data_IF_775976250682
#
_entry.id   IF_775976250682
#
_cell.length_a   1.000
_cell.length_b   1.000
_cell.length_c   1.000
_cell.angle_alpha   90.00
_cell.angle_beta   90.00
_cell.angle_gamma   90.00
#
_symmetry.space_group_name_H-M   'P 1'
#
loop_
_entity.id
_entity.type
_entity.pdbx_description
1 polymer ?
#
# COMPACT_ATOMS: atom_id res chain seq x y z
N UNK A 1 69.57 -30.60 -7.69
CA UNK A 1 68.51 -30.45 -7.01
C UNK A 1 67.45 -29.26 -6.77
N UNK A 2 66.35 -29.26 -7.64
CA UNK A 2 64.52 -28.68 -6.89
C UNK A 2 63.67 -28.14 -7.99
N UNK A 3 62.75 -28.99 -8.37
CA UNK A 3 61.12 -28.81 -8.58
C UNK A 3 61.02 -27.87 -9.87
N UNK A 4 61.65 -26.92 -10.23
CA UNK A 4 61.20 -25.75 -10.81
C UNK A 4 61.52 -26.42 -12.26
N UNK A 5 61.70 -27.23 -12.66
CA UNK A 5 61.90 -27.32 -14.35
C UNK A 5 60.31 -27.45 -14.69
N UNK A 6 59.47 -27.82 -14.04
CA UNK A 6 58.14 -28.29 -14.40
C UNK A 6 56.91 -27.15 -14.51
N UNK A 7 57.89 -26.12 -14.09
CA UNK A 7 57.26 -24.29 -14.12
C UNK A 7 57.35 -23.69 -15.80
N UNK A 8 58.05 -24.00 -16.13
CA UNK A 8 58.40 -23.71 -17.74
C UNK A 8 57.58 -23.65 -19.34
N UNK A 9 56.75 -24.62 -18.95
CA UNK A 9 55.52 -25.32 -19.78
C UNK A 9 54.25 -24.27 -19.73
N UNK A 10 54.29 -23.42 -18.96
CA UNK A 10 53.09 -22.44 -18.95
C UNK A 10 53.29 -20.92 -19.20
N UNK A 11 54.39 -20.78 -20.13
CA UNK A 11 54.78 -19.42 -20.72
C UNK A 11 55.00 -20.42 -22.13
N UNK A 12 53.92 -20.14 -22.73
CA UNK A 12 54.17 -21.01 -24.29
C UNK A 12 54.48 -19.64 -25.24
N UNK A 13 56.40 -18.91 -25.03
CA UNK A 13 56.87 -18.08 -25.68
C UNK A 13 57.99 -18.86 -26.68
N UNK A 14 57.45 -19.27 -27.62
CA UNK A 14 57.99 -19.43 -29.03
C UNK A 14 57.84 -18.82 -30.54
N UNK A 15 59.10 -18.60 -31.13
CA UNK A 15 59.02 -17.50 -32.06
C UNK A 15 58.76 -18.08 -33.50
N UNK A 16 58.29 -16.70 -34.05
CA UNK A 16 57.55 -16.55 -35.71
C UNK A 16 58.94 -17.64 -36.85
N UNK A 17 58.10 -17.99 -37.80
CA UNK A 17 58.82 -18.14 -38.51
C UNK A 17 58.04 -18.02 -40.35
N UNK A 18 57.96 -17.76 -41.03
CA UNK A 18 57.60 -16.65 -42.42
C UNK A 18 57.97 -17.92 -42.96
N UNK A 19 56.70 -17.49 -44.47
CA UNK A 19 56.74 -17.56 -45.68
C UNK A 19 55.49 -17.55 -46.47
N UNK A 20 55.20 -16.68 -47.56
CA UNK A 20 53.99 -16.53 -48.23
C UNK A 20 54.07 -17.13 -49.45
N UNK A 21 53.24 -16.90 -50.62
CA UNK A 21 51.67 -16.43 -51.20
C UNK A 21 51.47 -17.51 -51.38
N UNK A 22 49.97 -17.68 -51.99
CA UNK A 22 49.36 -17.25 -53.54
C UNK A 22 47.64 -16.70 -53.54
N UNK A 23 47.24 -16.46 -53.88
CA UNK A 23 45.85 -16.26 -54.65
C UNK A 23 44.24 -16.17 -54.06
N UNK A 24 43.81 -15.81 -53.53
CA UNK A 24 42.64 -14.41 -53.93
C UNK A 24 41.33 -15.57 -54.92
N UNK A 25 39.77 -15.04 -54.29
CA UNK A 25 39.55 -14.25 -53.56
C UNK A 25 38.10 -14.84 -53.13
N UNK A 26 36.95 -14.91 -52.11
CA UNK A 26 35.59 -14.64 -51.85
C UNK A 26 35.18 -13.90 -51.07
N UNK A 27 33.58 -13.05 -51.37
CA UNK A 27 33.60 -11.86 -50.17
C UNK A 27 32.28 -12.16 -49.30
N UNK A 28 33.40 -11.24 -48.11
CA UNK A 28 31.86 -11.72 -46.72
C UNK A 28 32.04 -10.22 -46.37
N UNK A 29 31.01 -9.05 -45.95
CA UNK A 29 31.29 -7.83 -45.61
C UNK A 29 31.85 -7.66 -44.20
N UNK A 30 32.19 -6.92 -43.86
CA UNK A 30 32.54 -6.92 -42.24
C UNK A 30 31.53 -6.62 -41.15
N UNK A 31 31.55 -7.64 -40.18
CA UNK A 31 30.83 -7.84 -39.27
C UNK A 31 30.94 -6.61 -38.48
N UNK A 32 30.39 -5.32 -38.84
CA UNK A 32 30.43 -4.09 -37.48
C UNK A 32 30.04 -5.08 -36.14
N UNK A 33 30.67 -4.58 -35.25
CA UNK A 33 29.79 -5.03 -33.64
C UNK A 33 29.29 -3.58 -33.66
N UNK A 34 27.85 -3.75 -34.07
CA UNK A 34 27.05 -3.19 -33.38
C UNK A 34 27.29 -2.29 -32.33
N UNK A 35 27.38 -0.78 -32.03
CA UNK A 35 28.34 0.07 -30.64
C UNK A 35 26.67 -0.45 -29.78
N UNK A 36 27.71 -0.80 -28.40
CA UNK A 36 26.48 -1.26 -27.27
C UNK A 36 26.29 0.78 -26.78
N UNK A 37 25.53 0.92 -26.80
CA UNK A 37 25.05 2.51 -26.44
C UNK A 37 25.25 2.62 -25.08
N UNK A 38 25.96 3.37 -24.93
CA UNK A 38 26.33 3.85 -23.48
C UNK A 38 25.17 4.42 -23.05
N UNK A 39 23.83 3.97 -22.56
CA UNK A 39 22.53 4.62 -21.94
C UNK A 39 22.54 4.17 -20.62
N UNK A 40 22.16 5.21 -19.61
CA UNK A 40 21.50 4.64 -18.33
C UNK A 40 20.95 3.27 -18.88
N UNK A 41 21.49 2.20 -17.30
CA UNK A 41 20.13 1.19 -17.38
C UNK A 41 18.44 1.60 -17.36
N UNK A 42 18.54 0.85 -18.41
CA UNK A 42 16.67 0.97 -18.17
C UNK A 42 15.88 1.47 -17.66
N UNK A 43 15.57 0.65 -16.19
CA UNK A 43 15.18 0.90 -15.02
C UNK A 43 15.58 1.94 -14.60
N UNK A 44 16.77 3.00 -14.35
CA UNK A 44 16.93 4.31 -14.27
C UNK A 44 16.48 5.35 -15.07
N UNK A 45 16.19 5.06 -16.71
CA UNK A 45 15.21 5.54 -17.60
C UNK A 45 14.21 5.81 -17.07
N UNK A 46 13.19 4.51 -17.00
CA UNK A 46 11.85 4.57 -16.32
C UNK A 46 11.44 5.02 -15.13
N UNK A 47 12.05 5.58 -14.32
CA UNK A 47 12.06 5.80 -13.20
C UNK A 47 12.36 7.62 -13.36
N UNK A 48 13.62 7.68 -14.01
CA UNK A 48 13.41 9.34 -14.21
C UNK A 48 12.18 9.59 -15.65
N UNK A 49 11.31 9.00 -16.40
CA UNK A 49 10.59 8.86 -17.37
C UNK A 49 9.54 9.24 -16.03
N UNK A 50 9.34 8.62 -15.21
CA UNK A 50 7.98 8.51 -14.22
C UNK A 50 8.07 9.86 -13.11
N UNK A 51 9.01 9.73 -12.43
CA UNK A 51 9.53 11.08 -12.34
C UNK A 51 8.59 12.58 -12.67
N UNK A 52 9.71 12.45 -13.90
CA UNK A 52 9.27 13.56 -14.72
C UNK A 52 7.99 13.64 -14.99
N UNK A 53 7.41 12.68 -15.54
CA UNK A 53 5.62 12.64 -15.61
C UNK A 53 5.24 13.32 -14.29
N UNK A 54 5.12 12.54 -13.47
CA UNK A 54 4.57 13.47 -12.27
C UNK A 54 4.78 14.86 -11.67
N UNK A 55 6.08 15.16 -12.14
CA UNK A 55 6.61 16.44 -11.66
C UNK A 55 5.48 16.98 -12.89
N UNK A 56 6.07 16.90 -13.40
CA UNK A 56 5.10 18.05 -14.64
C UNK A 56 3.68 17.90 -14.56
N UNK A 57 3.02 17.01 -14.42
CA UNK A 57 1.43 17.12 -14.29
C UNK A 57 0.95 18.09 -13.11
N UNK A 58 1.67 17.87 -12.08
CA UNK A 58 1.54 18.50 -10.43
C UNK A 58 2.26 20.08 -10.01
N UNK A 59 3.19 20.55 -11.39
CA UNK A 59 3.22 21.81 -11.35
C UNK A 59 1.99 22.69 -11.60
N UNK A 60 0.38 22.39 -12.48
CA UNK A 60 -0.53 23.39 -11.80
C UNK A 60 -1.02 23.83 -10.23
N UNK A 61 -0.59 22.73 -9.49
CA UNK A 61 -0.47 22.88 -8.44
C UNK A 61 0.00 23.51 -7.10
N UNK A 62 1.31 24.36 -7.75
CA UNK A 62 2.51 25.02 -7.17
C UNK A 62 1.63 26.10 -6.18
N UNK A 63 0.41 26.30 -6.91
CA UNK A 63 -0.33 27.57 -6.06
C UNK A 63 -1.30 27.64 -5.66
N UNK A 64 -1.77 26.60 -5.71
CA UNK A 64 -3.57 26.33 -5.28
C UNK A 64 -3.71 25.55 -4.27
N UNK A 65 -3.31 26.24 -3.26
CA UNK A 65 -4.01 25.73 -1.55
C UNK A 65 -5.15 25.06 -1.73
N UNK A 66 -5.87 25.63 -2.06
CA UNK A 66 -7.46 24.93 -2.16
C UNK A 66 -7.34 23.90 -2.95
N UNK A 67 -7.05 23.51 -3.83
CA UNK A 67 -7.09 22.22 -4.76
C UNK A 67 -5.93 21.39 -4.74
N UNK A 68 -4.98 21.20 -3.79
CA UNK A 68 -3.60 20.81 -3.30
C UNK A 68 -4.10 19.38 -3.22
N UNK A 69 -3.53 18.15 -4.19
CA UNK A 69 -3.59 17.21 -4.18
C UNK A 69 -3.61 15.86 -2.49
N UNK A 70 -4.37 15.61 -2.09
CA UNK A 70 -3.94 14.64 -1.04
C UNK A 70 -3.46 13.44 -1.17
N UNK A 71 -3.39 13.12 -2.51
CA UNK A 71 -2.48 11.57 -2.62
C UNK A 71 -2.37 11.31 -4.24
N UNK A 72 -1.16 10.47 -4.72
CA UNK A 72 -1.51 10.38 -6.32
C UNK A 72 -1.81 8.59 -6.42
N UNK A 73 -2.16 8.42 -7.37
CA UNK A 73 -2.06 6.90 -8.06
C UNK A 73 -1.56 7.12 -9.61
N UNK A 74 -0.57 6.05 -9.53
CA UNK A 74 -0.21 6.07 -10.91
C UNK A 74 -0.33 4.95 -11.62
N UNK A 75 -0.67 4.55 -12.88
CA UNK A 75 -1.23 3.49 -13.89
C UNK A 75 -0.14 3.49 -14.64
N UNK A 76 0.63 2.15 -14.96
CA UNK A 76 1.41 1.95 -16.02
C UNK A 76 1.44 0.83 -16.93
N UNK A 77 0.83 0.49 -17.58
CA UNK A 77 0.42 0.26 -19.39
C UNK A 77 1.54 -0.46 -19.83
N UNK A 78 1.77 -1.56 -19.42
CA UNK A 78 3.14 -2.35 -19.91
C UNK A 78 2.69 -3.40 -21.18
N UNK A 79 3.83 -3.57 -22.29
CA UNK A 79 3.44 -4.22 -23.23
C UNK A 79 4.16 -5.68 -23.23
N UNK A 80 4.67 -6.41 -22.20
CA UNK A 80 5.48 -7.60 -22.19
C UNK A 80 5.74 -7.10 -20.52
N UNK A 81 6.33 -8.54 -19.91
CA UNK A 81 6.79 -8.34 -19.01
C UNK A 81 7.94 -7.85 -18.72
N UNK A 82 8.80 -7.95 -19.27
CA UNK A 82 10.37 -7.51 -19.16
C UNK A 82 9.82 -6.04 -18.80
N UNK A 83 9.35 -5.10 -19.64
CA UNK A 83 8.90 -3.49 -19.24
C UNK A 83 8.38 -3.64 -17.78
N UNK A 84 7.43 -4.90 -17.58
CA UNK A 84 6.56 -4.32 -16.31
C UNK A 84 7.85 -4.87 -14.74
N UNK A 85 8.82 -5.42 -15.33
CA UNK A 85 9.98 -5.78 -14.41
C UNK A 85 10.95 -4.66 -14.06
N UNK A 86 11.48 -4.06 -15.35
CA UNK A 86 11.54 -2.67 -15.55
C UNK A 86 11.30 -1.41 -14.50
N UNK A 87 9.87 -1.56 -14.58
CA UNK A 87 9.30 -0.30 -13.74
C UNK A 87 9.29 -0.99 -11.96
N UNK A 88 9.07 -2.17 -12.17
CA UNK A 88 8.77 -2.76 -10.60
C UNK A 88 10.51 -1.99 -9.95
N UNK A 89 11.34 -2.39 -10.81
CA UNK A 89 12.58 -1.96 -10.00
C UNK A 89 13.02 -0.50 -10.31
N UNK A 90 12.41 0.10 -11.51
CA UNK A 90 11.97 1.61 -11.35
C UNK A 90 11.72 2.12 -9.89
N UNK A 91 10.50 1.52 -10.08
CA UNK A 91 9.51 2.27 -8.28
C UNK A 91 10.02 1.44 -7.55
N UNK A 92 11.30 0.65 -7.15
CA UNK A 92 11.15 -0.08 -6.08
C UNK A 92 10.64 -0.75 -5.40
N UNK A 93 9.77 -1.78 -5.86
CA UNK A 93 8.70 -2.71 -5.39
C UNK A 93 9.15 -3.65 -4.25
N UNK A 94 10.58 -3.87 -4.15
CA UNK A 94 11.03 -4.41 -3.00
C UNK A 94 11.33 -3.53 -2.13
N UNK A 95 11.72 -2.19 -2.19
CA UNK A 95 12.04 -1.29 -1.30
C UNK A 95 10.72 -0.63 -1.09
N UNK A 96 9.59 -0.64 0.14
CA UNK A 96 8.57 0.18 0.83
C UNK A 96 8.61 1.80 0.20
N UNK A 97 8.48 2.48 0.42
CA UNK A 97 8.82 3.91 0.83
C UNK A 97 9.53 4.65 -0.09
N UNK A 98 10.51 3.69 -0.20
CA UNK A 98 12.25 4.76 -0.85
C UNK A 98 11.20 5.33 -1.95
N UNK A 99 11.19 4.84 -3.12
CA UNK A 99 10.02 5.47 -4.42
C UNK A 99 9.56 7.03 -3.97
N UNK A 100 8.58 6.70 -2.75
CA UNK A 100 7.73 7.78 -2.80
C UNK A 100 8.60 8.76 -1.26
N UNK A 101 10.05 8.38 -1.21
CA UNK A 101 10.60 9.49 -0.18
C UNK A 101 11.46 10.44 -1.34
N UNK A 102 11.42 9.67 -2.84
CA UNK A 102 12.38 10.65 -3.59
C UNK A 102 11.64 11.00 -4.12
N UNK A 103 10.36 10.43 -4.83
CA UNK A 103 9.24 11.52 -5.18
C UNK A 103 9.10 12.62 -4.37
N UNK A 104 9.05 12.67 -3.22
CA UNK A 104 8.67 13.41 -1.96
C UNK A 104 10.06 14.78 -2.43
N UNK A 105 10.88 14.61 -2.40
CA UNK A 105 12.27 15.48 -1.92
C UNK A 105 11.96 15.90 -3.43
N UNK A 106 12.09 15.39 -4.60
CA UNK A 106 11.86 16.27 -6.14
C UNK A 106 10.48 17.15 -6.35
N UNK A 107 9.72 16.81 -5.70
CA UNK A 107 8.59 17.88 -5.48
C UNK A 107 8.59 19.12 -4.83
N UNK A 108 9.07 18.68 -3.87
CA UNK A 108 9.59 19.75 -2.85
C UNK A 108 10.95 20.41 -3.43
N UNK A 109 11.55 20.03 -4.60
CA UNK A 109 12.49 20.91 -4.97
C UNK A 109 11.51 21.77 -6.32
N UNK A 110 10.97 21.13 -6.45
CA UNK A 110 9.51 21.91 -7.58
C UNK A 110 8.23 22.62 -6.82
N UNK A 111 8.55 22.90 -5.66
CA UNK A 111 7.74 23.52 -4.97
C UNK A 111 6.33 23.48 -5.08
N UNK A 112 6.21 21.50 -5.33
CA UNK A 112 5.12 21.45 -5.04
C UNK A 112 4.71 20.53 -3.61
N UNK A 113 3.75 21.21 -2.66
CA UNK A 113 3.76 20.84 -1.31
C UNK A 113 2.79 19.80 -1.06
N UNK A 114 3.00 18.17 -0.83
CA UNK A 114 1.75 17.22 -0.61
C UNK A 114 1.72 17.38 1.03
N UNK A 115 0.77 16.67 1.78
CA UNK A 115 0.27 16.38 2.88
C UNK A 115 1.20 15.19 3.62
N UNK A 116 1.86 15.64 4.57
CA UNK A 116 2.74 14.58 4.96
C UNK A 116 2.15 13.38 4.81
N UNK A 117 1.27 12.55 4.98
CA UNK A 117 0.93 10.98 5.06
C UNK A 117 0.53 10.93 4.00
N UNK A 118 0.11 11.79 2.33
CA UNK A 118 -0.51 11.32 1.34
C UNK A 118 -0.14 10.06 0.90
N UNK A 119 -1.12 9.25 0.60
CA UNK A 119 -0.92 8.09 -0.20
C UNK A 119 -0.49 7.88 -1.79
N UNK A 120 0.82 6.99 -1.79
CA UNK A 120 1.28 6.82 -3.17
C UNK A 120 1.05 5.64 -3.68
N UNK A 121 0.11 5.33 -4.43
CA UNK A 121 -0.67 4.07 -5.32
C UNK A 121 0.16 3.83 -6.25
N UNK A 122 0.53 2.60 -7.02
CA UNK A 122 0.71 2.51 -8.32
C UNK A 122 0.29 1.18 -8.81
N UNK A 123 -0.36 0.78 -9.45
CA UNK A 123 -0.40 -0.90 -10.72
C UNK A 123 -0.34 -0.84 -12.28
N UNK A 124 -0.27 -1.73 -12.40
CA UNK A 124 0.61 -2.23 -14.04
C UNK A 124 -1.12 -3.16 -14.65
N UNK A 125 -0.91 -2.87 -16.17
CA UNK A 125 -1.80 -2.83 -16.47
C UNK A 125 -1.32 -3.41 -17.77
N UNK A 126 -1.95 -4.43 -18.72
CA UNK A 126 -1.57 -5.43 -20.16
C UNK A 126 -2.76 -4.48 -20.85
N UNK A 127 -2.28 -3.88 -21.84
CA UNK A 127 -2.75 -3.90 -22.72
C UNK A 127 -3.14 -2.27 -23.17
N UNK A 128 -3.90 -1.51 -22.06
CA UNK A 128 -4.07 -0.69 -22.15
C UNK A 128 -4.70 0.73 -20.45
N UNK A 129 -4.53 1.64 -20.45
CA UNK A 129 -4.27 2.26 -19.04
C UNK A 129 -5.99 2.76 -18.86
N UNK A 130 -6.75 2.80 -17.44
CA UNK A 130 -7.86 3.10 -17.43
C UNK A 130 -8.07 4.33 -17.85
N UNK A 131 -8.99 5.14 -17.22
CA UNK A 131 -9.67 6.41 -17.46
C UNK A 131 -8.70 7.17 -16.29
N UNK A 132 -7.69 8.59 -16.74
CA UNK A 132 -6.99 9.23 -15.46
C UNK A 132 -6.73 10.49 -15.53
N UNK A 133 -6.72 11.53 -14.45
CA UNK A 133 -6.94 12.85 -14.70
C UNK A 133 -5.28 13.15 -15.86
N UNK A 134 -4.80 12.55 -15.83
CA UNK A 134 -3.44 13.14 -16.77
C UNK A 134 -2.79 11.40 -17.56
N UNK A 135 -2.53 11.92 -18.80
CA UNK A 135 -1.91 10.48 -19.23
C UNK A 135 -0.82 11.13 -20.00
N UNK A 136 0.15 9.71 -20.55
CA UNK A 136 1.40 10.41 -21.08
C UNK A 136 1.95 9.17 -21.61
N UNK A 137 1.67 8.89 -23.33
CA UNK A 137 2.52 7.35 -23.83
C UNK A 137 1.46 6.46 -23.02
N UNK A 138 2.51 5.48 -21.95
CA UNK A 138 2.04 4.43 -21.11
C UNK A 138 2.06 4.34 -19.69
N UNK A 139 2.21 5.49 -19.20
CA UNK A 139 2.02 6.22 -18.09
C UNK A 139 0.49 7.33 -18.03
N UNK A 140 -0.57 6.66 -16.81
CA UNK A 140 -1.65 7.02 -16.17
C UNK A 140 -1.02 8.07 -14.82
N UNK A 141 -2.07 8.81 -14.64
CA UNK A 141 -1.70 9.51 -13.56
C UNK A 141 -3.54 9.87 -12.58
N UNK A 142 -4.02 9.58 -11.66
CA UNK A 142 -5.26 10.15 -11.36
C UNK A 142 -4.39 10.75 -9.98
N UNK A 143 -4.79 12.04 -10.08
CA UNK A 143 -4.37 13.33 -8.39
C UNK A 143 -6.00 13.10 -7.70
N UNK A 144 -5.57 12.45 -6.32
CA UNK A 144 -6.45 12.57 -5.23
C UNK A 144 -6.85 13.72 -4.77
N UNK A 145 -7.98 14.84 -5.11
CA UNK A 145 -8.55 15.61 -4.55
C UNK A 145 -9.42 15.19 -3.35
N UNK A 146 -8.70 16.39 -2.42
CA UNK A 146 -9.51 15.94 -0.76
C UNK A 146 -10.85 16.44 -0.90
N UNK A 147 -11.48 16.68 -2.30
CA UNK A 147 -12.55 17.50 -2.14
C UNK A 147 -13.35 16.59 -2.98
N UNK A 148 -12.89 15.55 -3.41
CA UNK A 148 -13.30 15.09 -4.56
C UNK A 148 -12.85 13.75 -4.81
N UNK A 149 -13.52 12.31 -3.91
CA UNK A 149 -13.03 11.36 -4.13
C UNK A 149 -13.66 10.49 -4.95
N UNK A 150 -12.01 9.87 -5.33
CA UNK A 150 -12.68 9.21 -7.37
C UNK A 150 -13.37 8.10 -7.22
N UNK A 151 -14.49 7.83 -7.33
CA UNK A 151 -15.03 6.91 -7.71
C UNK A 151 -16.17 6.36 -6.98
N UNK A 152 -17.33 5.67 -6.58
CA UNK A 152 -18.27 5.25 -5.33
C UNK A 152 -17.23 4.68 -3.75
N UNK A 153 -17.47 5.31 -3.16
CA UNK A 153 -16.71 4.89 -1.69
C UNK A 153 -16.67 3.58 -1.42
N UNK A 154 -15.94 2.95 -0.99
CA UNK A 154 -15.50 1.54 -0.83
C UNK A 154 -16.73 1.00 0.21
N UNK A 155 -17.70 0.01 -0.10
CA UNK A 155 -18.46 -0.11 1.00
C UNK A 155 -17.90 -1.65 1.69
N UNK A 156 -18.32 -1.66 2.97
CA UNK A 156 -17.87 -3.18 3.74
C UNK A 156 -18.70 -3.41 4.87
N UNK A 157 -18.66 -4.74 5.32
CA UNK A 157 -19.61 -5.20 6.45
C UNK A 157 -18.43 -5.97 7.59
N UNK A 158 -19.10 -5.72 8.43
CA UNK A 158 -18.50 -6.20 9.54
C UNK A 158 -19.42 -7.69 9.95
N UNK A 159 -18.45 -8.84 10.34
CA UNK A 159 -19.57 -10.06 10.73
C UNK A 159 -19.03 -10.53 12.20
N UNK A 160 -20.40 -10.73 12.93
CA UNK A 160 -19.77 -10.99 14.45
C UNK A 160 -19.01 -13.11 13.83
N UNK A 161 -18.06 -13.28 14.49
CA UNK A 161 -17.75 -14.73 14.40
C UNK A 161 -17.95 -15.74 15.88
N UNK A 162 -17.50 -14.64 16.53
CA UNK A 162 -18.13 -14.45 18.38
C UNK A 162 -18.31 -13.43 19.49
N UNK A 163 -18.40 -14.30 20.35
CA UNK A 163 -19.45 -13.16 21.07
C UNK A 163 -21.24 -12.91 20.35
N UNK A 164 -21.68 -12.12 21.15
CA UNK A 164 -22.77 -11.54 20.76
C UNK A 164 -22.97 -9.86 20.47
N UNK A 165 -23.66 -9.62 19.15
CA UNK A 165 -24.03 -8.41 18.86
C UNK A 165 -25.25 -8.13 18.52
N UNK A 166 -26.12 -6.81 18.81
CA UNK A 166 -27.55 -7.18 18.25
C UNK A 166 -27.82 -7.31 16.93
N UNK A 167 -26.98 -6.69 16.39
CA UNK A 167 -26.96 -7.16 14.90
C UNK A 167 -26.03 -8.62 14.01
N UNK A 168 -25.82 -9.44 13.39
CA UNK A 168 -24.93 -10.57 13.24
C UNK A 168 -23.82 -10.03 12.34
N UNK A 169 -24.44 -8.64 10.94
CA UNK A 169 -23.68 -8.38 10.02
C UNK A 169 -23.79 -6.73 9.93
N UNK A 170 -22.88 -6.19 10.16
CA UNK A 170 -23.32 -4.67 10.13
C UNK A 170 -22.57 -3.98 8.64
N UNK A 171 -23.57 -3.21 7.42
CA UNK A 171 -23.02 -2.51 6.61
C UNK A 171 -22.13 -1.23 6.91
N UNK A 172 -20.93 -0.83 6.57
CA UNK A 172 -20.58 -0.14 6.26
C UNK A 172 -20.29 1.11 5.40
N UNK A 173 -21.39 1.79 5.18
CA UNK A 173 -21.68 2.50 4.44
C UNK A 173 -20.80 4.24 4.53
N UNK A 174 -19.84 4.67 3.35
CA UNK A 174 -19.63 5.93 3.84
C UNK A 174 -19.74 6.86 3.42
N UNK A 175 -20.90 6.61 2.78
CA UNK A 175 -21.83 7.74 2.11
C UNK A 175 -22.65 8.29 3.41
N UNK A 176 -23.31 7.45 4.12
CA UNK A 176 -23.95 7.24 5.33
C UNK A 176 -22.94 8.42 6.66
N UNK A 177 -22.42 7.75 6.58
CA UNK A 177 -21.36 7.84 7.99
C UNK A 177 -19.98 7.93 7.82
N UNK A 178 -18.95 8.34 8.21
CA UNK A 178 -17.69 7.71 7.66
C UNK A 178 -16.91 7.60 9.35
N UNK A 179 -17.78 7.34 10.44
CA UNK A 179 -17.17 6.91 11.72
C UNK A 179 -17.84 6.24 11.95
N UNK A 180 -17.50 4.65 12.73
CA UNK A 180 -18.60 3.61 13.04
C UNK A 180 -18.25 3.43 14.27
N UNK A 181 -18.41 3.19 15.55
CA UNK A 181 -18.58 3.14 17.05
C UNK A 181 -18.52 1.84 17.25
N UNK A 182 -17.56 1.36 17.82
CA UNK A 182 -17.76 -0.28 18.80
C UNK A 182 -17.70 0.25 20.50
N UNK A 183 -18.37 -0.70 20.75
CA UNK A 183 -18.93 -0.53 22.26
C UNK A 183 -19.57 -1.82 22.73
N UNK A 184 -19.89 -1.99 23.98
CA UNK A 184 -20.66 -2.65 24.57
C UNK A 184 -21.60 -1.71 24.79
N UNK A 185 -23.50 -2.19 25.19
CA UNK A 185 -24.42 -1.29 24.89
C UNK A 185 -24.46 0.09 23.81
N UNK A 186 -25.98 0.25 23.82
CA UNK A 186 -26.19 1.30 22.81
C UNK A 186 -25.54 2.44 22.77
N UNK A 187 -25.54 3.17 24.28
CA UNK A 187 -25.00 4.49 24.66
C UNK A 187 -24.01 3.90 25.90
N UNK A 188 -23.54 4.75 25.86
CA UNK A 188 -22.32 5.39 27.33
C UNK A 188 -21.90 6.53 27.27
N UNK A 189 -21.57 7.16 28.75
CA UNK A 189 -21.36 8.25 28.99
C UNK A 189 -19.93 7.76 28.97
N UNK A 190 -19.02 8.80 28.08
CA UNK A 190 -17.66 8.66 28.50
C UNK A 190 -16.73 9.59 29.49
N UNK A 191 -15.40 9.96 29.64
CA UNK A 191 -15.24 10.14 31.01
C UNK A 191 -15.15 11.40 30.98
N UNK A 192 -15.34 12.09 29.47
CA UNK A 192 -15.63 13.95 29.55
C UNK A 192 -17.43 13.68 29.90
N UNK A 193 -18.30 13.08 30.24
CA UNK A 193 -19.35 12.98 30.88
C UNK A 193 -20.48 13.17 29.48
N UNK A 194 -19.67 13.29 27.95
CA UNK A 194 -20.48 13.46 26.89
C UNK A 194 -20.99 11.99 26.65
N UNK A 195 -22.34 12.01 26.11
CA UNK A 195 -22.85 10.71 25.52
C UNK A 195 -22.40 10.50 24.55
N UNK A 196 -21.61 8.80 24.00
CA UNK A 196 -21.55 8.09 23.21
C UNK A 196 -22.74 7.58 22.87
N UNK A 197 -22.28 6.97 21.37
CA UNK A 197 -23.47 6.24 20.63
C UNK A 197 -22.87 4.92 20.13
N UNK A 198 -23.09 3.96 20.58
CA UNK A 198 -22.16 2.44 19.18
C UNK A 198 -23.58 2.01 18.34
N UNK A 199 -22.77 2.08 17.03
CA UNK A 199 -23.35 2.15 15.59
C UNK A 199 -22.78 0.50 15.51
N UNK A 200 -21.81 -0.25 16.28
CA UNK A 200 -21.67 -1.95 16.33
C UNK A 200 -21.66 -2.25 17.85
N UNK A 201 -22.85 -2.81 18.00
CA UNK A 201 -23.16 -2.92 19.85
C UNK A 201 -22.92 -4.15 20.19
N UNK A 202 -21.90 -4.41 20.63
CA UNK A 202 -21.94 -6.06 21.78
C UNK A 202 -23.06 -5.76 23.00
N UNK A 203 -23.46 -6.79 22.96
CA UNK A 203 -25.16 -6.54 23.79
C UNK A 203 -24.18 -6.99 25.03
N UNK A 204 -25.11 -6.23 26.33
CA UNK A 204 -25.04 -6.72 27.74
C UNK A 204 -25.50 -7.70 28.13
N UNK A 205 -25.41 -8.36 29.23
CA UNK A 205 -26.42 -9.32 29.98
C UNK A 205 -28.05 -8.96 29.91
N UNK A 206 -28.00 -7.58 30.12
CA UNK A 206 -29.11 -6.80 30.54
C UNK A 206 -30.29 -6.69 29.30
N UNK A 207 -29.64 -6.57 28.18
CA UNK A 207 -30.23 -6.32 26.79
C UNK A 207 -30.95 -7.38 26.12
N UNK A 208 -32.06 -6.51 25.37
CA UNK A 208 -33.28 -7.80 25.13
C UNK A 208 -32.92 -8.53 24.33
N UNK A 209 -32.75 -9.95 24.40
CA UNK A 209 -32.04 -10.94 23.26
C UNK A 209 -31.03 -12.05 23.32
N UNK A 210 -30.33 -10.80 24.73
CA UNK A 210 -28.84 -11.72 25.22
C UNK A 210 -28.84 -13.26 25.14
N UNK A 211 -28.38 -14.14 24.87
CA UNK A 211 -28.14 -15.33 25.25
C UNK A 211 -26.83 -15.72 25.27
N UNK A 212 -26.82 -16.21 27.16
CA UNK A 212 -26.24 -15.81 28.15
C UNK A 212 -24.70 -17.18 27.15
N UNK A 213 -24.89 -18.14 26.74
CA UNK A 213 -23.98 -19.05 26.07
C UNK A 213 -23.06 -18.35 24.81
N UNK A 214 -23.89 -17.57 24.20
CA UNK A 214 -23.25 -16.81 22.52
C UNK A 214 -22.70 -15.67 23.17
N UNK A 215 -23.23 -14.58 24.60
CA UNK A 215 -22.77 -13.77 24.77
C UNK A 215 -21.71 -13.51 26.45
N UNK A 216 -21.24 -14.84 26.78
CA UNK A 216 -20.68 -15.10 27.76
C UNK A 216 -19.14 -14.35 27.50
N UNK A 217 -18.23 -14.21 26.14
CA UNK A 217 -17.39 -13.36 26.28
C UNK A 217 -17.75 -11.58 26.22
N UNK A 218 -18.87 -11.19 26.06
CA UNK A 218 -19.21 -9.72 25.75
C UNK A 218 -18.76 -8.93 26.91
N UNK A 219 -19.02 -9.19 27.91
CA UNK A 219 -18.29 -8.30 29.55
C UNK A 219 -17.25 -8.09 29.22
N UNK A 220 -15.85 -8.69 28.58
CA UNK A 220 -14.51 -8.31 28.35
C UNK A 220 -14.31 -7.27 27.21
N UNK A 221 -15.63 -6.62 26.73
CA UNK A 221 -15.58 -5.51 25.69
C UNK A 221 -16.25 -4.25 26.50
N UNK A 222 -15.43 -3.29 26.31
CA UNK A 222 -15.73 -2.00 26.79
C UNK A 222 -16.76 -1.32 25.89
N UNK A 223 -17.50 -0.13 27.01
CA UNK A 223 -18.48 0.48 26.34
C UNK A 223 -18.26 1.35 25.07
N UNK A 224 -17.16 1.60 25.22
CA UNK A 224 -16.48 2.42 24.14
C UNK A 224 -15.29 2.02 24.04
N UNK A 225 -15.10 1.10 22.75
CA UNK A 225 -13.43 0.03 22.69
C UNK A 225 -12.97 0.53 21.76
N UNK A 226 -14.06 0.94 20.70
CA UNK A 226 -12.87 0.83 19.33
C UNK A 226 -13.69 1.55 18.38
N UNK A 227 -13.43 2.63 17.15
CA UNK A 227 -13.69 2.91 16.59
C UNK A 227 -13.39 2.62 14.56
N UNK A 228 -14.28 1.87 13.94
CA UNK A 228 -13.67 2.17 13.02
C UNK A 228 -13.98 3.41 11.72
N UNK A 229 -12.85 3.83 11.11
CA UNK A 229 -12.83 5.04 10.27
C UNK A 229 -13.04 5.12 8.84
N UNK A 230 -13.56 5.32 8.24
CA UNK A 230 -13.55 5.41 6.60
C UNK A 230 -12.44 6.95 6.35
N UNK A 231 -11.33 6.58 5.28
CA UNK A 231 -11.08 7.85 5.13
C UNK A 231 -10.68 7.83 3.48
N UNK A 232 -11.71 9.06 3.20
CA UNK A 232 -12.11 9.16 1.76
C UNK A 232 -11.04 9.46 0.71
N UNK A 233 -9.83 10.15 0.75
CA UNK A 233 -9.09 10.19 0.04
C UNK A 233 -7.88 8.96 0.06
N UNK A 234 -7.78 8.11 0.90
CA UNK A 234 -7.17 6.58 1.05
C UNK A 234 -7.61 5.90 0.46
N UNK A 235 -9.88 6.18 0.52
CA UNK A 235 -10.41 4.92 0.09
C UNK A 235 -10.61 3.41 1.00
N UNK A 236 -9.77 3.65 2.23
CA UNK A 236 -9.67 2.83 3.66
C UNK A 236 -10.04 2.73 4.52
N UNK A 237 -10.30 1.85 4.89
CA UNK A 237 -10.82 1.63 6.47
C UNK A 237 -9.97 1.44 7.29
N UNK A 238 -10.16 2.36 8.50
CA UNK A 238 -9.05 1.61 9.76
C UNK A 238 -9.59 1.92 10.68
N UNK A 239 -9.30 0.83 11.81
CA UNK A 239 -9.35 0.85 13.14
C UNK A 239 -8.58 1.98 14.11
N UNK A 240 -9.18 2.09 14.89
CA UNK A 240 -8.26 3.07 15.88
C UNK A 240 -9.62 2.50 17.02
N UNK A 241 -8.24 2.34 18.36
CA UNK A 241 -8.85 1.96 19.47
C UNK A 241 -9.16 2.95 20.40
N UNK A 242 -10.32 2.86 20.85
CA UNK A 242 -10.55 3.65 21.90
C UNK A 242 -9.93 3.56 23.44
N UNK A 243 -10.35 5.00 24.37
CA UNK A 243 -9.24 4.43 25.81
C UNK A 243 -9.82 2.79 26.30
N UNK A 244 -11.23 2.24 26.02
CA UNK A 244 -11.54 1.26 26.78
C UNK A 244 -11.24 0.40 26.07
N UNK A 245 -10.25 0.25 24.68
CA UNK A 245 -9.87 -0.90 24.37
C UNK A 245 -8.45 -1.17 24.75
N UNK A 246 -7.95 -0.20 24.91
CA UNK A 246 -6.81 0.03 25.48
C UNK A 246 -6.40 -0.88 26.79
N UNK A 247 -5.32 -1.62 26.62
CA UNK A 247 -4.38 -2.09 27.84
C UNK A 247 -4.30 -1.54 29.31
N UNK A 248 -4.43 -0.45 28.95
CA UNK A 248 -4.55 0.48 30.17
C UNK A 248 -5.33 0.77 30.93
N UNK A 249 -6.65 -0.07 30.50
CA UNK A 249 -8.20 -0.16 30.68
C UNK A 249 -8.49 -1.56 30.93
N UNK A 250 -7.60 -2.67 31.31
CA UNK A 250 -7.46 -3.63 31.52
C UNK A 250 -8.01 -4.76 30.64
N UNK A 251 -8.47 -3.95 28.83
CA UNK A 251 -8.60 -4.65 27.75
C UNK A 251 -7.64 -4.77 26.38
N UNK A 252 -7.68 -5.85 25.72
CA UNK A 252 -6.95 -5.68 24.43
C UNK A 252 -7.48 -5.65 23.40
N UNK A 253 -7.29 -4.94 22.45
CA UNK A 253 -7.54 -5.25 21.11
C UNK A 253 -6.40 -5.76 19.94
N UNK A 254 -7.17 -6.71 19.11
CA UNK A 254 -5.98 -7.19 18.20
C UNK A 254 -6.74 -7.30 16.92
N UNK A 255 -5.49 -7.39 15.52
CA UNK A 255 -6.07 -7.84 14.24
C UNK A 255 -5.38 -8.90 13.50
N UNK A 256 -6.09 -9.50 13.30
CA UNK A 256 -5.49 -10.83 12.72
C UNK A 256 -5.50 -10.82 11.31
N UNK A 257 -4.48 -10.62 10.56
CA UNK A 257 -4.75 -10.36 8.91
C UNK A 257 -4.77 -11.69 8.37
N UNK A 258 -5.33 -12.02 7.01
CA UNK A 258 -5.44 -13.16 6.16
C UNK A 258 -4.05 -13.77 6.31
N UNK A 259 -2.43 -13.15 6.39
CA UNK A 259 -1.48 -13.55 5.84
C UNK A 259 -1.18 -14.31 7.43
N UNK A 260 -1.69 -14.25 8.36
CA UNK A 260 -1.44 -15.07 9.62
C UNK A 260 -0.93 -14.16 10.85
N UNK A 261 -0.28 -12.62 10.17
CA UNK A 261 0.30 -11.54 10.79
C UNK A 261 -0.85 -11.24 11.87
N UNK A 262 -0.31 -11.03 13.44
CA UNK A 262 -0.98 -10.50 14.43
C UNK A 262 -0.44 -8.86 14.45
N UNK A 263 -1.17 -7.84 14.71
CA UNK A 263 -0.91 -6.44 15.28
C UNK A 263 -1.74 -6.32 16.39
N UNK A 264 -0.83 -5.71 17.41
CA UNK A 264 -1.28 -5.05 18.64
C UNK A 264 -2.53 -3.62 18.24
N UNK A 265 -3.18 -3.49 18.76
CA UNK A 265 -3.85 -2.07 18.16
C UNK A 265 -4.17 -1.61 20.11
N UNK A 266 -2.29 -0.99 20.28
CA UNK A 266 -2.31 -0.51 22.15
C UNK A 266 -2.24 0.98 22.20
N UNK A 267 -2.02 1.25 20.70
CA UNK A 267 -1.51 2.75 21.27
C UNK A 267 -2.49 3.95 20.34
N UNK A 268 -2.75 4.54 21.80
CA UNK A 268 -4.01 5.87 21.54
C UNK A 268 -3.56 6.61 20.49
N UNK A 269 -4.94 6.30 19.85
CA UNK A 269 -5.25 7.75 18.33
C UNK A 269 -4.20 7.43 17.15
N UNK A 270 -3.43 6.33 16.92
CA UNK A 270 -2.95 5.38 15.91
C UNK A 270 -3.63 4.51 15.09
N UNK A 271 -3.95 4.49 13.55
CA UNK A 271 -4.74 4.45 12.94
C UNK A 271 -4.23 2.87 12.11
N UNK A 272 -4.73 1.84 12.51
CA UNK A 272 -4.36 0.06 11.55
C UNK A 272 -5.62 0.06 10.53
N UNK A 273 -4.63 0.24 9.64
CA UNK A 273 -5.52 0.18 8.03
C UNK A 273 -5.96 -1.63 8.47
N UNK A 274 -7.45 -1.67 7.96
CA UNK A 274 -8.32 -2.92 7.29
C UNK A 274 -8.07 -3.48 5.96
N UNK A 275 -7.87 -4.87 6.41
CA UNK A 275 -7.73 -5.28 4.75
C UNK A 275 -8.92 -6.19 4.47
N UNK A 276 -9.48 -6.42 3.27
CA UNK A 276 -10.53 -7.48 3.30
C UNK A 276 -10.14 -9.34 4.21
N UNK A 277 -10.62 -9.53 4.73
CA UNK A 277 -10.54 -10.74 5.80
C UNK A 277 -9.89 -10.78 7.01
N UNK A 278 -10.20 -9.98 7.37
CA UNK A 278 -8.92 -9.42 9.02
C UNK A 278 -10.58 -9.56 9.88
N UNK A 279 -9.60 -10.37 10.70
CA UNK A 279 -10.32 -10.70 12.33
C UNK A 279 -10.02 -9.65 13.42
N UNK A 280 -11.02 -9.02 14.39
CA UNK A 280 -10.28 -7.71 15.03
C UNK A 280 -10.98 -8.75 16.62
N UNK A 281 -10.05 -8.69 16.80
CA UNK A 281 -10.44 -9.22 18.34
C UNK A 281 -10.44 -8.32 19.47
N UNK A 282 -11.46 -7.85 20.36
CA UNK A 282 -11.90 -6.94 20.94
C UNK A 282 -12.42 -7.85 22.56
N UNK A 283 -11.30 -7.10 23.24
CA UNK A 283 -11.36 -7.63 24.64
C UNK A 283 -11.06 -8.89 24.95
N UNK A 284 -10.59 -9.87 23.88
CA UNK A 284 -10.17 -11.04 24.14
C UNK A 284 -10.81 -11.92 24.16
N UNK A 285 -12.03 -11.96 23.35
CA UNK A 285 -13.61 -12.65 24.10
C UNK A 285 -14.35 -12.41 22.53
N UNK A 286 -14.55 -11.04 21.92
CA UNK A 286 -15.32 -11.00 20.74
C UNK A 286 -14.20 -10.85 19.61
N UNK A 287 -14.53 -11.32 18.38
CA UNK A 287 -14.20 -11.55 17.29
C UNK A 287 -15.15 -11.43 16.32
N UNK A 288 -14.30 -9.69 14.95
CA UNK A 288 -15.53 -9.57 14.05
C UNK A 288 -14.78 -9.65 13.05
N UNK A 289 -15.12 -10.15 11.71
CA UNK A 289 -14.40 -9.94 9.96
C UNK A 289 -14.94 -9.04 9.37
N UNK A 290 -13.85 -8.44 9.24
CA UNK A 290 -14.16 -7.20 7.94
C UNK A 290 -13.83 -7.70 6.56
N UNK A 291 -15.07 -7.67 6.14
CA UNK A 291 -14.92 -7.66 4.46
C UNK A 291 -15.41 -6.34 3.38
N UNK A 292 -14.40 -6.55 2.67
CA UNK A 292 -14.65 -5.29 1.54
C UNK A 292 -16.10 -6.06 0.64
N UNK A 293 -16.90 -4.94 0.18
CA UNK A 293 -18.26 -5.43 -0.64
C UNK A 293 -17.98 -4.78 -1.96
#
# INVERSE_FOLDING_TARGET
MSFIDTLKTLFGLTPSRAEQPTVQPTDTPPVSPAASSSGMPPAAQRRDQVLRFIIEKLRPYQNEPGAAPVGLRLYIACSNPEEEESYRVALRTNQPGTFRAELNRQLADNYISLPKNWPFEYEFFQGGLPDTTYREGNLGLIVLDGSKPDGPPQLARLVTLTGQTEQAEYLLDPSRQTTFCIGRGRTTQTASGRVRTNDIVILNDDDTGFDPAKGAGNGAVSRAHATIRYNAAQRQYALLVDAGGLPASGNKTKIFHSDERMERADIAGMSYPLQHGDQIELGGSVTLQFELR
#
